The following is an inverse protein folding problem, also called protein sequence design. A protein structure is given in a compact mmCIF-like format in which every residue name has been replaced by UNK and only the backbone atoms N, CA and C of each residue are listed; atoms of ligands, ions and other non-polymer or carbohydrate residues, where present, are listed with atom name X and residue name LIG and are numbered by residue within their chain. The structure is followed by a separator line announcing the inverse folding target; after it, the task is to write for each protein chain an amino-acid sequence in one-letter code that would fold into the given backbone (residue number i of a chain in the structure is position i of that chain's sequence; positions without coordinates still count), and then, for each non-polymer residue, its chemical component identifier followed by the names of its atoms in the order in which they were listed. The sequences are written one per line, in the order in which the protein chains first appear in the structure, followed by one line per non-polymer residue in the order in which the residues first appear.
data_IF_679906130750
#
_entry.id   IF_679906130750
#
_cell.length_a   1.000
_cell.length_b   1.000
_cell.length_c   1.000
_cell.angle_alpha   90.00
_cell.angle_beta   90.00
_cell.angle_gamma   90.00
#
_symmetry.space_group_name_H-M   'P 1'
#
loop_
_entity.id
_entity.type
_entity.pdbx_description
1 polymer ?
#
# COMPACT_ATOMS: atom_id res chain seq x y z
N UNK A 1 -8.54 20.68 5.58
CA UNK A 1 -8.70 18.99 5.70
C UNK A 1 -8.10 19.14 7.13
N UNK A 2 -9.17 18.30 7.94
CA UNK A 2 -8.12 18.28 9.26
C UNK A 2 -7.66 17.11 8.87
N UNK A 3 -6.24 16.68 9.72
CA UNK A 3 -4.99 15.91 9.63
C UNK A 3 -5.79 14.70 10.55
N UNK A 4 -6.35 14.35 11.38
CA UNK A 4 -7.51 13.22 11.62
C UNK A 4 -8.22 12.82 10.41
N UNK A 5 -8.58 13.49 9.33
CA UNK A 5 -9.18 12.96 8.64
C UNK A 5 -8.19 12.75 7.35
N UNK A 6 -7.30 13.00 6.98
CA UNK A 6 -6.24 12.86 6.15
C UNK A 6 -5.79 11.52 6.63
N UNK A 7 -5.31 11.22 8.43
CA UNK A 7 -4.56 9.83 8.83
C UNK A 7 -5.95 8.71 8.38
N UNK A 8 -7.04 8.49 8.87
CA UNK A 8 -8.16 7.93 8.30
C UNK A 8 -8.29 7.42 7.43
N UNK A 9 -8.46 8.47 6.05
CA UNK A 9 -8.50 7.67 4.81
C UNK A 9 -7.21 6.81 4.11
N UNK A 10 -5.47 8.05 4.91
CA UNK A 10 -4.76 6.94 4.32
C UNK A 10 -4.91 5.98 5.06
N UNK A 11 -5.41 5.24 5.78
CA UNK A 11 -5.00 4.03 6.46
C UNK A 11 -6.03 3.52 5.63
N UNK A 12 -7.04 3.93 5.63
CA UNK A 12 -8.61 3.27 4.76
C UNK A 12 -7.97 2.53 3.55
N UNK A 13 -7.29 3.72 2.93
CA UNK A 13 -6.81 3.37 1.56
C UNK A 13 -5.17 2.17 1.80
N UNK A 14 -4.56 2.51 2.38
CA UNK A 14 -3.79 1.41 2.58
C UNK A 14 -4.25 0.01 3.08
N UNK A 15 -5.14 -0.44 3.96
CA UNK A 15 -5.11 -1.76 3.94
C UNK A 15 -6.38 -2.51 3.07
N UNK A 16 -6.83 -0.97 2.15
CA UNK A 16 -7.86 -1.68 0.57
C UNK A 16 -6.60 -1.85 -0.44
N UNK A 17 -5.42 -1.36 -0.54
CA UNK A 17 -4.48 -1.64 -1.17
C UNK A 17 -3.97 -3.10 -0.84
N UNK A 18 -3.81 -3.25 0.27
CA UNK A 18 -3.23 -4.65 0.86
C UNK A 18 -4.18 -5.73 0.47
N UNK A 19 -6.01 -5.74 0.77
CA UNK A 19 -6.88 -6.50 0.58
C UNK A 19 -7.18 -6.68 -1.07
N UNK A 20 -6.78 -5.91 -1.61
CA UNK A 20 -7.17 -5.94 -3.28
C UNK A 20 -5.87 -6.30 -4.01
N UNK A 21 -4.73 -6.36 -2.82
CA UNK A 21 -3.42 -7.34 -3.30
C UNK A 21 -3.65 -8.38 -3.57
N UNK A 22 -3.86 -8.86 -2.74
CA UNK A 22 -4.60 -10.50 -1.73
C UNK A 22 -5.41 -11.09 -2.73
N UNK A 23 -6.92 -9.94 -2.95
CA UNK A 23 -7.59 -10.50 -3.72
C UNK A 23 -7.36 -10.83 -5.18
N UNK A 24 -6.72 -9.90 -6.07
CA UNK A 24 -6.04 -9.71 -7.11
C UNK A 24 -4.90 -11.08 -7.35
N UNK A 25 -3.91 -11.03 -6.69
CA UNK A 25 -3.51 -12.48 -6.55
C UNK A 25 -3.94 -13.33 -6.66
N UNK A 26 -4.73 -13.85 -5.82
CA UNK A 26 -5.23 -15.12 -5.84
C UNK A 26 -6.31 -15.77 -6.72
N UNK A 27 -6.95 -14.35 -7.39
CA UNK A 27 -8.27 -14.70 -8.08
C UNK A 27 -7.42 -15.03 -9.96
N UNK A 28 -6.03 -13.95 -9.64
CA UNK A 28 -5.39 -14.61 -10.94
C UNK A 28 -4.85 -16.04 -11.30
N UNK A 29 -4.24 -16.21 -9.72
CA UNK A 29 -3.94 -17.78 -9.97
C UNK A 29 -5.05 -18.71 -9.72
N UNK A 30 -6.00 -18.45 -9.41
CA UNK A 30 -7.76 -19.32 -9.65
C UNK A 30 -7.49 -19.21 -11.60
N UNK A 31 -7.94 -17.83 -11.61
CA UNK A 31 -8.25 -18.48 -12.66
C UNK A 31 -7.32 -19.30 -13.62
N UNK A 32 -5.80 -19.28 -13.57
CA UNK A 32 -4.77 -20.42 -14.43
C UNK A 32 -4.83 -21.90 -14.11
N UNK A 33 -5.44 -22.11 -13.06
CA UNK A 33 -5.96 -23.53 -12.60
C UNK A 33 -7.30 -23.81 -13.38
N UNK A 34 -7.64 -22.79 -14.14
CA UNK A 34 -9.40 -23.94 -14.25
C UNK A 34 -10.08 -23.95 -15.58
N UNK A 35 -9.15 -22.37 -16.60
CA UNK A 35 -9.99 -22.91 -17.69
C UNK A 35 -8.80 -21.70 -18.42
N UNK A 36 -8.62 -21.88 -19.74
CA UNK A 36 -7.39 -21.49 -21.00
C UNK A 36 -6.87 -21.55 -21.26
N UNK A 37 -5.95 -22.08 -21.82
CA UNK A 37 -4.59 -21.57 -22.33
C UNK A 37 -4.41 -20.31 -22.88
N UNK A 38 -5.02 -19.48 -22.15
CA UNK A 38 -4.49 -17.99 -22.66
C UNK A 38 -3.03 -17.31 -21.97
N UNK A 39 -2.27 -17.37 -22.85
CA UNK A 39 -0.62 -16.42 -22.53
C UNK A 39 -1.23 -15.55 -22.30
N UNK A 40 -2.11 -14.95 -20.95
CA UNK A 40 -1.89 -13.83 -20.59
C UNK A 40 -0.77 -13.63 -19.85
N UNK A 41 0.63 -14.14 -20.14
CA UNK A 41 2.05 -13.61 -19.12
C UNK A 41 2.19 -11.96 -18.71
N UNK A 42 1.84 -11.33 -19.74
CA UNK A 42 1.61 -9.82 -19.46
C UNK A 42 0.93 -9.12 -18.26
N UNK A 43 -0.86 -9.82 -18.22
CA UNK A 43 -1.35 -9.53 -17.45
C UNK A 43 -1.18 -9.90 -15.90
N UNK A 44 -0.51 -11.55 -16.12
CA UNK A 44 0.32 -11.82 -14.43
C UNK A 44 1.85 -11.12 -14.32
N UNK A 45 2.05 -10.75 -15.45
CA UNK A 45 3.13 -10.35 -14.49
C UNK A 45 2.68 -8.82 -14.11
N UNK A 46 1.89 -8.65 -14.31
CA UNK A 46 1.53 -6.68 -14.11
C UNK A 46 0.50 -7.00 -13.04
N UNK A 47 0.45 -7.84 -12.65
CA UNK A 47 -0.88 -8.20 -11.84
C UNK A 47 0.00 -8.38 -10.25
N UNK A 48 1.17 -9.18 -10.38
CA UNK A 48 2.40 -9.40 -9.60
C UNK A 48 2.64 -8.42 -9.21
N UNK A 49 3.64 -7.66 -10.03
CA UNK A 49 4.13 -6.08 -9.75
C UNK A 49 3.06 -5.06 -9.35
N UNK A 50 1.59 -5.37 -9.32
CA UNK A 50 0.76 -4.52 -9.30
C UNK A 50 0.68 -4.97 -7.36
N UNK A 51 0.32 -6.09 -7.01
CA UNK A 51 0.42 -6.80 -5.49
C UNK A 51 1.34 -6.26 -4.96
N UNK A 52 3.01 -6.38 -5.45
CA UNK A 52 3.91 -6.52 -4.95
C UNK A 52 3.74 -4.74 -4.10
N UNK A 53 3.68 -3.85 -5.23
CA UNK A 53 3.73 -2.42 -5.40
C UNK A 53 2.60 -1.90 -4.21
N UNK A 54 1.59 -2.77 -3.88
CA UNK A 54 0.34 -2.55 -3.52
C UNK A 54 0.23 -2.75 -2.05
N UNK A 55 0.86 -4.01 -1.81
CA UNK A 55 1.55 -4.70 -0.55
C UNK A 55 2.58 -3.60 -0.04
N UNK A 56 3.51 -3.37 -0.41
CA UNK A 56 4.94 -1.95 -0.22
C UNK A 56 4.17 -0.94 -0.03
N UNK A 57 3.13 -0.29 -0.82
CA UNK A 57 2.67 1.17 -0.45
C UNK A 57 1.43 0.83 1.19
N UNK A 58 0.94 -0.34 1.21
CA UNK A 58 0.13 -0.53 2.37
C UNK A 58 0.55 -0.74 3.61
N UNK A 59 1.74 -0.80 3.30
CA UNK A 59 2.47 -1.29 4.48
C UNK A 59 3.47 0.03 4.87
N UNK A 60 3.89 0.73 4.08
CA UNK A 60 4.34 1.90 4.86
C UNK A 60 3.57 3.12 5.22
N UNK A 61 2.16 2.87 4.02
CA UNK A 61 0.65 3.80 4.64
C UNK A 61 0.65 3.43 6.01
N UNK A 62 0.64 2.16 6.27
CA UNK A 62 -0.56 1.55 7.70
C UNK A 62 0.94 2.02 8.56
N UNK A 63 2.11 1.70 8.49
CA UNK A 63 3.30 1.56 9.31
C UNK A 63 3.30 3.23 9.72
N UNK A 64 3.01 4.39 8.82
CA UNK A 64 3.21 5.86 9.18
C UNK A 64 1.88 6.47 9.83
N UNK A 65 0.63 5.95 9.75
CA UNK A 65 -0.60 6.20 10.48
C UNK A 65 -0.23 5.83 11.70
N UNK A 66 0.08 4.66 12.12
CA UNK A 66 0.33 3.75 13.12
C UNK A 66 1.30 4.50 14.44
N UNK A 67 2.74 5.14 13.44
CA UNK A 67 3.53 5.55 13.74
C UNK A 67 3.17 6.99 14.54
N UNK A 68 2.45 8.28 13.91
CA UNK A 68 1.63 8.97 14.22
C UNK A 68 0.82 8.26 15.25
N UNK A 69 0.02 7.55 15.76
CA UNK A 69 -0.96 7.26 16.27
C UNK A 69 -0.21 7.00 17.51
N UNK A 70 1.06 6.55 17.62
CA UNK A 70 1.67 5.77 19.04
C UNK A 70 2.31 6.79 19.21
N UNK A 71 3.04 7.49 17.78
CA UNK A 71 3.92 8.89 18.63
C UNK A 71 2.93 10.03 19.48
N UNK A 72 1.76 10.38 19.00
CA UNK A 72 1.19 10.82 19.80
C UNK A 72 1.07 10.76 21.56
N UNK A 73 0.65 8.95 21.34
CA UNK A 73 -0.01 8.88 22.41
C UNK A 73 1.45 9.19 23.57
N UNK A 74 2.75 8.86 22.93
CA UNK A 74 4.04 8.38 23.74
C UNK A 74 4.79 10.48 23.88
N UNK A 75 4.23 10.47 22.60
CA UNK A 75 4.64 12.35 23.53
C UNK A 75 3.66 13.04 24.42
N UNK A 76 2.18 12.49 24.28
CA UNK A 76 1.19 13.25 25.87
C UNK A 76 1.80 12.03 26.68
N UNK A 77 2.48 11.04 26.92
CA UNK A 77 2.69 10.34 28.25
C UNK A 77 4.49 11.17 28.30
N UNK A 78 5.04 12.11 27.70
CA UNK A 78 6.22 12.54 28.16
C UNK A 78 7.50 11.71 27.36
N UNK A 79 7.09 10.82 26.63
CA UNK A 79 8.24 9.70 26.31
C UNK A 79 8.75 10.40 24.72
N UNK A 80 8.47 11.19 24.46
CA UNK A 80 8.95 11.84 23.47
C UNK A 80 8.72 13.35 23.15
N UNK A 81 9.47 14.21 22.05
CA UNK A 81 9.61 15.50 22.28
C UNK A 81 8.34 15.65 21.18
N UNK A 82 7.45 16.99 21.44
CA UNK A 82 6.89 17.64 20.29
C UNK A 82 7.25 18.06 19.11
N UNK A 83 8.82 17.72 19.25
CA UNK A 83 9.42 18.14 17.51
C UNK A 83 9.69 17.00 16.60
N UNK A 84 9.78 16.37 17.45
CA UNK A 84 9.75 14.80 16.58
C UNK A 84 8.52 14.07 16.18
N UNK A 85 7.72 14.87 17.30
CA UNK A 85 6.16 14.41 16.30
C UNK A 85 5.75 15.40 15.53
N UNK A 86 6.27 16.39 15.41
CA UNK A 86 6.16 17.44 14.52
C UNK A 86 6.64 17.39 12.85
N UNK A 87 7.54 16.87 12.76
CA UNK A 87 8.57 15.71 11.93
C UNK A 87 7.46 15.03 10.86
N UNK A 88 7.36 13.85 11.74
CA UNK A 88 6.87 12.21 12.08
C UNK A 88 5.30 13.34 10.52
N UNK A 89 4.72 14.54 11.30
CA UNK A 89 3.62 14.79 10.70
C UNK A 89 3.59 15.31 9.54
N UNK A 90 4.84 16.02 9.46
CA UNK A 90 5.28 16.90 7.66
C UNK A 90 5.09 16.05 6.94
N UNK A 91 5.44 14.86 7.24
CA UNK A 91 4.83 13.92 5.46
C UNK A 91 3.82 13.38 4.86
N UNK A 92 2.95 13.97 6.20
CA UNK A 92 1.83 13.14 5.80
C UNK A 92 1.12 13.91 4.66
N UNK A 93 1.05 14.61 4.01
CA UNK A 93 0.57 15.20 2.89
C UNK A 93 1.30 14.06 1.58
N UNK A 94 2.76 14.02 1.64
CA UNK A 94 2.91 13.12 0.95
C UNK A 94 3.16 11.51 0.73
N UNK A 95 2.61 10.68 2.13
CA UNK A 95 2.91 9.49 2.20
C UNK A 95 0.96 9.56 1.54
N UNK A 96 0.18 10.35 1.71
CA UNK A 96 -1.05 10.21 1.58
C UNK A 96 -1.32 10.57 0.13
N UNK A 97 -0.81 11.42 -0.70
CA UNK A 97 -0.37 12.07 -2.00
C UNK A 97 0.25 10.18 -2.78
N UNK A 98 1.15 9.64 -2.39
CA UNK A 98 2.12 8.42 -3.01
C UNK A 98 0.77 6.99 -2.34
N UNK A 99 0.21 6.86 -1.39
CA UNK A 99 -1.06 6.41 -1.66
C UNK A 99 -2.06 6.11 -2.43
N UNK A 100 -2.64 7.53 -2.52
CA UNK A 100 -3.81 7.48 -3.50
C UNK A 100 -3.32 7.27 -5.30
N UNK A 101 -1.71 7.19 -5.65
CA UNK A 101 -1.44 7.23 -6.65
C UNK A 101 -1.39 5.81 -6.96
N UNK A 102 -0.91 4.81 -5.90
CA UNK A 102 -0.84 3.36 -5.74
C UNK A 102 -2.24 2.75 -5.73
N UNK A 103 -3.11 3.07 -5.08
CA UNK A 103 -4.39 2.93 -4.66
C UNK A 103 -5.54 2.91 -6.54
N UNK A 104 -4.97 3.87 -7.34
CA UNK A 104 -5.68 4.32 -8.65
C UNK A 104 -4.73 3.23 -9.76
N UNK A 105 -3.79 2.50 -9.42
CA UNK A 105 -2.80 1.63 -10.03
C UNK A 105 -3.89 0.26 -9.71
N UNK A 106 -3.75 0.35 -8.39
CA UNK A 106 -4.23 -1.51 -7.94
C UNK A 106 -5.77 -1.72 -8.35
N UNK A 107 -6.42 -0.38 -8.06
CA UNK A 107 -8.02 -0.36 -9.35
C UNK A 107 -8.22 -0.72 -10.27
N UNK A 108 -6.84 0.05 -11.38
CA UNK A 108 -6.83 -0.49 -12.64
C UNK A 108 -6.20 -1.95 -12.92
N UNK A 109 -5.79 -2.54 -12.32
CA UNK A 109 -5.55 -3.17 -12.51
C UNK A 109 -6.97 -4.85 -12.27
N UNK A 110 -7.12 -4.22 -10.92
CA UNK A 110 -8.71 -5.24 -10.46
C UNK A 110 -9.84 -4.98 -12.04
N UNK A 111 -9.96 -3.65 -12.13
CA UNK A 111 -10.85 -3.43 -13.74
C UNK A 111 -10.29 -4.27 -14.64
N UNK A 112 -8.91 -3.87 -15.55
CA UNK A 112 -8.50 -5.30 -16.28
C UNK A 112 -8.63 -6.86 -15.76
N UNK A 113 -8.65 -7.02 -14.64
CA UNK A 113 -9.31 -8.65 -14.46
C UNK A 113 -10.54 -8.68 -14.79
N UNK A 114 -11.49 -8.01 -14.43
CA UNK A 114 -12.71 -7.73 -14.57
C UNK A 114 -13.41 -7.50 -16.24
N UNK A 115 -12.36 -7.26 -17.32
CA UNK A 115 -12.31 -6.23 -17.99
C UNK A 115 -12.00 -7.65 -19.00
N UNK A 116 -11.07 -8.37 -18.63
CA UNK A 116 -10.63 -9.49 -19.33
C UNK A 116 -11.56 -10.64 -19.93
N UNK A 117 -12.26 -10.42 -18.43
CA UNK A 117 -14.08 -11.35 -19.16
C UNK A 117 -14.80 -10.51 -19.36
N UNK A 118 -14.96 -9.16 -19.77
CA UNK A 118 -16.30 -9.09 -20.58
C UNK A 118 -15.75 -8.83 -21.77
N UNK A 119 -14.72 -8.95 -22.31
CA UNK A 119 -14.46 -8.12 -23.79
C UNK A 119 -14.25 -6.56 -24.06
N UNK A 120 -14.53 -6.20 -23.26
CA UNK A 120 -15.07 -4.17 -24.31
C UNK A 120 -14.24 -3.54 -23.44
N UNK A 121 -13.08 -3.51 -23.03
CA UNK A 121 -12.06 -2.23 -21.97
C UNK A 121 -10.82 -1.84 -22.86
N UNK A 122 -10.54 -2.07 -24.04
CA UNK A 122 -8.87 -1.67 -24.56
C UNK A 122 -9.03 -0.28 -24.79
N UNK A 123 -10.24 0.66 -24.51
CA UNK A 123 -10.12 1.97 -24.57
C UNK A 123 -9.84 2.74 -23.09
N UNK A 124 -10.30 1.68 -21.36
CA UNK A 124 -10.04 2.27 -20.38
C UNK A 124 -8.60 2.22 -20.08
N UNK A 125 -8.04 1.06 -20.73
CA UNK A 125 -6.51 0.82 -20.08
C UNK A 125 -5.76 1.48 -20.42
N UNK A 126 -5.61 2.29 -21.44
CA UNK A 126 -5.00 3.12 -22.49
C UNK A 126 -5.03 4.22 -21.85
N UNK A 127 -6.02 4.70 -21.36
CA UNK A 127 -6.46 6.03 -20.67
C UNK A 127 -5.91 6.12 -19.17
N UNK A 128 -5.83 4.93 -18.56
CA UNK A 128 -5.56 4.73 -17.54
C UNK A 128 -3.81 4.41 -17.41
N UNK A 129 -2.84 3.74 -18.07
CA UNK A 129 -1.80 3.66 -18.45
C UNK A 129 -0.82 5.10 -18.89
N UNK A 130 -1.34 5.91 -18.90
CA UNK A 130 -0.87 7.11 -19.57
C UNK A 130 -0.75 8.06 -18.17
N UNK A 131 -1.76 8.42 -17.42
CA UNK A 131 -2.12 9.03 -16.63
C UNK A 131 -1.17 7.99 -15.31
N UNK A 132 -0.64 6.94 -15.27
CA UNK A 132 -0.35 6.39 -14.05
C UNK A 132 1.53 6.42 -14.59
N UNK A 133 1.70 6.49 -15.81
CA UNK A 133 3.30 6.43 -16.07
C UNK A 133 3.65 7.92 -15.82
N UNK A 134 2.58 8.80 -16.35
CA UNK A 134 3.02 10.37 -15.87
C UNK A 134 2.96 10.66 -14.33
N UNK A 135 2.56 9.71 -13.57
CA UNK A 135 2.68 10.40 -12.02
C UNK A 135 3.75 9.51 -11.50
N UNK A 136 4.03 8.08 -12.27
CA UNK A 136 5.02 7.35 -12.04
C UNK A 136 6.79 8.26 -12.17
N UNK A 137 6.49 8.42 -13.18
CA UNK A 137 7.74 9.57 -13.54
C UNK A 137 8.10 10.53 -13.20
N UNK A 138 7.12 11.64 -12.44
CA UNK A 138 7.18 12.50 -11.15
C UNK A 138 7.40 12.21 -10.15
N UNK A 139 7.27 11.08 -9.46
CA UNK A 139 7.43 10.37 -8.23
C UNK A 139 8.90 9.92 -8.40
N UNK A 140 9.86 9.17 -9.53
CA UNK A 140 10.91 8.81 -10.01
C UNK A 140 11.96 9.91 -10.16
N UNK A 141 11.71 10.90 -9.87
CA UNK A 141 11.93 12.01 -10.21
C UNK A 141 12.22 12.77 -8.39
N UNK A 142 11.91 11.98 -7.52
CA UNK A 142 12.33 12.19 -6.03
C UNK A 142 13.43 11.47 -5.57
N UNK A 143 14.75 11.37 -6.02
CA UNK A 143 16.05 10.93 -5.37
C UNK A 143 16.37 10.94 -4.10
N UNK A 144 15.75 11.60 -3.02
CA UNK A 144 15.60 12.21 -1.68
C UNK A 144 15.37 10.72 -0.39
N UNK A 145 14.95 9.75 -1.49
CA UNK A 145 14.22 8.16 -0.22
C UNK A 145 16.06 7.94 0.25
N UNK A 146 17.09 7.89 -0.33
CA UNK A 146 18.24 7.51 0.53
C UNK A 146 19.36 8.71 1.24
N UNK A 147 18.66 9.80 1.46
CA UNK A 147 18.52 10.77 2.37
C UNK A 147 18.77 10.67 3.74
N UNK A 148 17.81 9.27 4.26
CA UNK A 148 17.45 8.70 5.66
C UNK A 148 19.30 7.92 6.01
N UNK A 149 19.93 8.04 5.41
CA UNK A 149 21.68 7.58 5.81
C UNK A 149 22.21 8.75 6.34
N UNK A 150 22.01 9.98 5.61
CA UNK A 150 22.69 10.97 6.13
C UNK A 150 22.25 11.52 7.82
N UNK A 151 20.50 11.53 7.94
CA UNK A 151 20.23 12.32 9.29
C UNK A 151 20.28 10.63 9.95
N UNK A 152 20.78 9.92 10.30
CA UNK A 152 21.20 8.87 10.94
C UNK A 152 22.47 8.71 11.75
N UNK A 153 23.64 9.45 10.75
CA UNK A 153 24.71 10.12 10.98
C UNK A 153 25.08 11.29 11.23
N UNK A 154 24.08 12.04 11.65
CA UNK A 154 24.29 13.76 12.12
C UNK A 154 23.42 13.81 13.69
N UNK A 155 22.60 12.98 14.41
CA UNK A 155 22.58 13.53 15.28
C UNK A 155 23.36 12.64 16.87
N UNK A 156 24.55 12.59 16.54
CA UNK A 156 24.93 11.79 17.89
C UNK A 156 25.46 12.54 18.96
N UNK A 157 24.55 13.58 19.39
CA UNK A 157 25.13 14.52 20.36
C UNK A 157 23.69 14.64 21.24
N UNK A 158 22.32 13.76 21.72
CA UNK A 158 21.73 13.54 22.30
C UNK A 158 20.95 12.16 22.45
N UNK A 159 21.22 11.53 23.19
CA UNK A 159 21.40 9.78 22.98
C UNK A 159 19.55 9.41 23.56
N UNK A 160 18.88 10.06 24.35
CA UNK A 160 17.88 9.28 24.97
C UNK A 160 16.37 9.51 24.24
N UNK A 161 16.65 10.92 23.47
CA UNK A 161 14.95 11.05 22.97
C UNK A 161 15.34 10.25 21.74
N UNK A 162 16.07 10.06 20.65
CA UNK A 162 16.16 9.46 19.36
C UNK A 162 16.14 8.17 19.67
N UNK A 163 16.57 7.27 20.61
CA UNK A 163 15.97 5.99 20.89
C UNK A 163 14.69 5.78 21.12
N UNK A 164 13.68 6.52 21.55
CA UNK A 164 12.50 6.36 21.96
C UNK A 164 11.52 6.32 20.82
N UNK A 165 12.57 7.02 19.67
CA UNK A 165 11.18 7.55 18.39
C UNK A 165 11.69 6.22 17.68
N UNK A 166 12.57 5.64 17.69
CA UNK A 166 13.27 4.02 17.01
C UNK A 166 11.94 3.47 17.46
N UNK A 167 12.03 2.98 18.97
CA UNK A 167 10.97 2.14 19.29
C UNK A 167 9.53 2.33 18.85
N UNK A 168 8.97 3.51 18.94
CA UNK A 168 8.11 4.19 18.22
C UNK A 168 7.57 3.66 16.84
N UNK A 169 8.56 3.61 15.75
CA UNK A 169 8.64 3.16 14.35
C UNK A 169 8.77 1.90 14.48
N UNK A 170 9.82 0.94 15.07
CA UNK A 170 9.70 -0.23 15.18
C UNK A 170 8.14 -1.24 15.13
N UNK A 171 7.67 -0.45 16.54
CA UNK A 171 6.59 -0.98 17.19
C UNK A 171 5.03 -1.35 15.95
N UNK A 172 5.33 0.60 15.35
CA UNK A 172 4.35 0.62 14.30
C UNK A 172 4.61 0.07 13.15
N UNK A 173 5.60 -0.54 12.84
CA UNK A 173 6.15 -1.05 11.89
C UNK A 173 6.05 -3.00 11.97
N UNK A 174 5.85 -2.97 12.99
CA UNK A 174 5.70 -4.50 13.56
C UNK A 174 3.73 -4.59 13.68
N UNK A 175 3.20 -3.61 14.00
CA UNK A 175 1.51 -3.78 14.13
C UNK A 175 1.10 -3.56 12.58
N UNK A 176 1.99 -2.78 11.83
CA UNK A 176 1.38 -2.60 10.28
C UNK A 176 1.26 -3.28 9.68
N UNK A 177 2.58 -4.81 9.66
CA UNK A 177 2.72 -6.28 9.36
C UNK A 177 1.81 -6.72 9.62
N UNK A 178 1.10 -6.74 10.92
CA UNK A 178 -0.19 -7.55 11.30
C UNK A 178 -0.92 -7.08 10.68
N UNK A 179 -1.41 -5.70 10.50
CA UNK A 179 -3.03 -5.35 9.63
C UNK A 179 -2.51 -5.67 8.34
N UNK A 180 -1.56 -5.07 7.36
CA UNK A 180 -1.69 -5.99 6.04
C UNK A 180 -1.48 -7.01 5.90
N UNK A 181 -1.11 -8.03 6.63
CA UNK A 181 -0.76 -9.06 6.82
C UNK A 181 -2.38 -9.57 6.48
N UNK A 182 -3.11 -9.54 7.72
CA UNK A 182 -4.62 -9.90 7.54
C UNK A 182 -5.25 -9.14 6.66
N UNK A 183 -5.60 -8.05 5.99
CA UNK A 183 -6.24 -7.39 5.30
C UNK A 183 -5.72 -8.85 4.03
N UNK A 184 -4.79 -8.91 3.73
CA UNK A 184 -4.31 -9.78 2.53
C UNK A 184 -4.70 -10.84 2.15
N UNK A 185 -4.93 -11.53 3.88
CA UNK A 185 -5.02 -13.33 3.97
C UNK A 185 -6.59 -12.75 3.42
N UNK A 186 -7.48 -12.15 4.08
CA UNK A 186 -8.59 -11.56 3.80
C UNK A 186 -9.01 -11.38 2.34
N UNK A 187 -8.73 -10.31 1.93
CA UNK A 187 -8.11 -10.48 0.21
C UNK A 187 -8.28 -11.95 -0.39
N UNK A 188 -7.11 -12.56 -0.20
CA UNK A 188 -6.99 -14.11 -0.83
C UNK A 188 -8.75 -15.17 -0.60
N UNK A 189 -8.66 -14.82 0.47
CA UNK A 189 -10.00 -16.10 0.95
C UNK A 189 -11.35 -14.99 0.72
N UNK A 190 -11.46 -14.16 0.37
CA UNK A 190 -12.41 -13.55 -0.64
C UNK A 190 -12.04 -13.58 -2.08
N UNK A 191 -11.32 -13.88 -2.56
CA UNK A 191 -11.23 -14.12 -4.59
C UNK A 191 -11.28 -15.54 -4.26
N UNK A 192 -11.06 -16.51 -3.57
CA UNK A 192 -11.27 -18.05 -3.40
C UNK A 192 -13.03 -18.48 -3.41
N UNK A 193 -13.70 -17.72 -2.62
CA UNK A 193 -14.96 -17.70 -2.77
C UNK A 193 -15.79 -16.63 -3.85
N UNK A 194 -15.58 -15.97 -4.20
CA UNK A 194 -15.64 -15.06 -5.21
C UNK A 194 -15.40 -16.26 -6.82
N UNK A 195 -14.47 -16.23 -6.52
CA UNK A 195 -14.13 -17.92 -7.87
C UNK A 195 -15.30 -18.98 -7.94
N UNK A 196 -15.47 -19.52 -6.45
CA UNK A 196 -15.99 -20.55 -6.45
C UNK A 196 -17.76 -20.29 -7.20
N UNK A 197 -18.10 -19.10 -6.72
CA UNK A 197 -19.05 -18.63 -6.82
C UNK A 197 -19.67 -18.60 -8.62
N UNK A 198 -18.74 -17.86 -8.88
CA UNK A 198 -18.22 -17.58 -10.73
C UNK A 198 -18.36 -18.72 -11.48
N UNK A 199 -17.44 -19.74 -11.24
CA UNK A 199 -17.11 -21.04 -11.97
C UNK A 199 -17.45 -22.17 -10.87
N UNK A 200 -19.03 -22.74 -10.70
CA UNK A 200 -19.59 -23.98 -9.57
C UNK A 200 -19.22 -24.83 -10.63
N UNK A 201 -19.00 -24.98 -11.62
CA UNK A 201 -18.94 -26.27 -12.53
C UNK A 201 -17.66 -27.30 -12.39
N UNK A 202 -16.50 -26.59 -11.86
CA UNK A 202 -15.34 -27.19 -12.29
C UNK A 202 -14.97 -27.64 -10.87
N UNK A 203 -15.54 -29.21 -10.13
CA UNK A 203 -15.21 -29.79 -9.32
C UNK A 203 -15.90 -31.27 -9.92
#
# INVERSE_FOLDING_TARGET
MSIIISLVITFMIAVWNAYASGFNYEFIKALRMERYGLSLEAVEELVHISSVVGLVSAFVGTAYVLAIVIGYFAARLTHISAEALKELLAYNFWIFCGLITVFGIVITVESMIIAAETRDAWSIINSIWDNVVSIWEDLMHIRHLFAIKDIINSSSDDDDDDGRIYLVVILAAVTATIVVYSAFVLGRRSARRAFRELFPSVH
#
